data_IF_599174561454
#
_entry.id   IF_599174561454
#
_cell.length_a   1.000
_cell.length_b   1.000
_cell.length_c   1.000
_cell.angle_alpha   90.00
_cell.angle_beta   90.00
_cell.angle_gamma   90.00
#
_symmetry.space_group_name_H-M   'P 1'
#
loop_
_entity.id
_entity.type
_entity.pdbx_description
1 polymer ?
#
# COMPACT_ATOMS: atom_id res chain seq x y z
N UNK A 1 -2.63 -1.53 -13.68
CA UNK A 1 -3.71 -1.80 -13.11
C UNK A 1 -5.06 -3.32 -12.75
N UNK A 2 -4.66 -3.71 -14.04
CA UNK A 2 -5.64 -4.74 -14.22
C UNK A 2 -5.05 -6.04 -12.58
N UNK A 3 -4.02 -6.35 -12.27
CA UNK A 3 -3.27 -6.62 -11.92
C UNK A 3 -3.84 -6.35 -9.92
N UNK A 4 -3.47 -5.26 -10.01
CA UNK A 4 -3.90 -4.57 -8.13
C UNK A 4 -5.54 -5.15 -8.39
N UNK A 5 -6.34 -4.78 -9.53
CA UNK A 5 -7.59 -5.05 -9.47
C UNK A 5 -7.90 -6.59 -9.12
N UNK A 6 -7.37 -7.52 -9.75
CA UNK A 6 -7.66 -8.47 -9.07
C UNK A 6 -7.01 -9.51 -7.87
N UNK A 7 -5.57 -8.68 -7.43
CA UNK A 7 -5.49 -8.82 -5.56
C UNK A 7 -6.15 -8.25 -5.26
N UNK A 8 -7.07 -7.04 -5.67
CA UNK A 8 -8.76 -6.37 -4.50
C UNK A 8 -9.48 -7.55 -4.43
N UNK A 9 -9.92 -8.05 -5.64
CA UNK A 9 -10.88 -8.78 -5.58
C UNK A 9 -10.68 -10.47 -4.66
N UNK A 10 -9.44 -10.77 -4.97
CA UNK A 10 -9.10 -11.88 -4.39
C UNK A 10 -8.89 -11.63 -2.48
N UNK A 11 -8.32 -10.33 -2.16
CA UNK A 11 -8.29 -10.28 -1.13
C UNK A 11 -9.74 -10.03 -0.23
N UNK A 12 -10.34 -9.43 -1.03
CA UNK A 12 -11.59 -9.43 -0.37
C UNK A 12 -12.49 -10.84 -0.51
N UNK A 13 -12.63 -11.35 -1.46
CA UNK A 13 -13.42 -12.98 -1.45
C UNK A 13 -12.87 -14.12 -0.20
N UNK A 14 -11.73 -13.73 -0.11
CA UNK A 14 -10.95 -14.52 1.22
C UNK A 14 -10.38 -13.78 2.23
N UNK A 15 -10.88 -12.70 2.96
CA UNK A 15 -11.17 -11.84 3.90
C UNK A 15 -9.57 -12.10 4.33
N UNK A 16 -8.60 -11.20 3.48
CA UNK A 16 -7.38 -10.95 3.87
C UNK A 16 -7.37 -10.45 5.26
N UNK A 17 -6.04 -10.58 5.80
CA UNK A 17 -5.88 -9.30 7.10
C UNK A 17 -5.34 -8.16 6.12
N UNK A 18 -4.42 -7.85 5.39
CA UNK A 18 -4.24 -6.85 4.59
C UNK A 18 -3.88 -7.48 2.83
N UNK A 19 -3.43 -6.25 2.08
CA UNK A 19 -2.65 -6.48 1.06
C UNK A 19 -2.00 -5.77 1.07
N UNK A 20 -0.37 -5.70 0.66
CA UNK A 20 0.82 -4.58 0.45
C UNK A 20 1.38 -4.63 -0.69
N UNK A 21 1.52 -3.30 -1.19
CA UNK A 21 1.74 -2.85 -2.21
C UNK A 21 2.99 -1.64 -2.25
N UNK A 22 3.61 -2.02 -3.72
CA UNK A 22 4.02 0.26 -3.38
C UNK A 22 3.49 1.33 -3.07
N UNK A 23 3.91 2.55 -2.44
CA UNK A 23 3.27 3.27 -2.08
C UNK A 23 2.73 4.28 -2.92
N UNK A 24 2.77 4.40 -4.36
CA UNK A 24 2.29 5.02 -5.47
C UNK A 24 1.05 4.21 -5.77
N UNK A 25 0.34 3.08 -5.58
CA UNK A 25 -0.91 2.24 -5.45
C UNK A 25 -1.69 2.30 -4.31
N UNK A 26 -1.48 2.99 -2.92
CA UNK A 26 -1.99 2.87 -1.88
C UNK A 26 -3.17 3.66 -1.80
N UNK A 27 -3.56 4.85 -2.50
CA UNK A 27 -4.68 5.47 -2.96
C UNK A 27 -5.48 4.51 -3.86
N UNK A 28 -4.96 4.09 -5.19
CA UNK A 28 -5.82 2.98 -5.88
C UNK A 28 -6.34 1.63 -5.28
N UNK A 29 -5.63 1.41 -4.38
CA UNK A 29 -6.08 0.33 -3.85
C UNK A 29 -6.87 0.40 -2.56
N UNK A 30 -6.65 1.28 -2.37
CA UNK A 30 -7.74 1.90 -0.66
C UNK A 30 -9.05 2.10 -1.07
N UNK A 31 -9.42 2.58 -2.35
CA UNK A 31 -10.68 2.68 -2.69
C UNK A 31 -11.26 1.25 -3.32
N UNK A 32 -10.69 0.71 -3.57
CA UNK A 32 -11.15 -0.58 -3.74
C UNK A 32 -11.59 -1.81 -2.79
N UNK A 33 -11.05 -1.95 -1.64
CA UNK A 33 -11.20 -2.95 -0.51
C UNK A 33 -11.92 -2.55 0.78
N UNK A 34 -12.74 -3.07 1.07
CA UNK A 34 -13.49 -2.77 1.56
C UNK A 34 -12.56 -3.00 3.29
N UNK A 35 -13.21 -1.69 4.33
CA UNK A 35 -12.52 -0.98 5.35
C UNK A 35 -11.88 -2.46 6.53
N UNK A 36 -12.57 -3.89 5.92
CA UNK A 36 -11.79 -4.69 6.93
C UNK A 36 -10.64 -5.50 6.70
N UNK A 37 -9.94 -5.26 5.11
CA UNK A 37 -9.03 -5.48 4.71
C UNK A 37 -8.17 -4.13 5.09
N UNK A 38 -7.22 -4.40 5.00
CA UNK A 38 -6.05 -3.01 5.52
C UNK A 38 -5.19 -3.10 4.36
N UNK A 39 -4.61 -2.01 4.12
CA UNK A 39 -3.39 -1.94 3.09
C UNK A 39 -2.20 -1.25 4.09
N UNK A 40 -1.11 -1.82 3.37
CA UNK A 40 -0.11 -1.56 3.39
C UNK A 40 0.93 -1.37 2.85
N UNK A 41 2.03 -1.07 2.80
CA UNK A 41 2.55 -0.54 1.98
C UNK A 41 3.94 -0.22 2.25
N UNK A 42 4.61 -0.30 1.38
CA UNK A 42 6.46 -0.37 1.05
C UNK A 42 7.14 0.90 0.80
N UNK A 43 7.69 1.15 1.97
CA UNK A 43 8.19 2.96 1.73
C UNK A 43 9.86 2.83 1.86
N UNK A 44 10.31 4.21 2.10
CA UNK A 44 11.92 4.48 2.10
C UNK A 44 12.66 3.32 1.02
N UNK A 45 12.30 3.36 -0.16
CA UNK A 45 13.61 2.97 -0.92
C UNK A 45 13.52 1.41 -1.05
N UNK A 46 12.34 0.40 -0.79
CA UNK A 46 12.14 -0.62 -0.76
C UNK A 46 12.74 -1.04 -1.83
N UNK A 47 13.56 -2.28 -2.03
CA UNK A 47 14.10 -2.72 -1.52
C UNK A 47 15.51 -2.54 -0.71
N UNK A 48 15.94 -1.92 -1.48
CA UNK A 48 17.63 -1.38 -0.45
C UNK A 48 17.63 -1.16 0.42
N UNK A 49 16.67 0.05 0.72
CA UNK A 49 16.77 1.10 1.75
C UNK A 49 17.29 2.43 1.25
N UNK A 50 16.69 3.41 1.43
CA UNK A 50 17.30 4.69 1.49
C UNK A 50 18.26 5.17 3.15
N UNK A 51 19.09 5.89 2.89
CA UNK A 51 20.22 6.35 4.14
C UNK A 51 19.60 7.30 4.60
N UNK A 52 18.90 8.23 4.12
CA UNK A 52 18.09 10.07 4.80
C UNK A 52 17.22 9.37 5.41
N UNK A 53 16.82 9.82 7.07
CA UNK A 53 16.14 9.40 7.62
C UNK A 53 14.79 10.76 7.17
N UNK A 54 14.81 11.53 7.12
CA UNK A 54 14.22 12.29 6.54
C UNK A 54 13.12 12.26 5.26
N UNK A 55 14.23 11.45 4.12
CA UNK A 55 13.71 11.07 2.79
C UNK A 55 12.32 10.08 3.32
N UNK A 56 12.72 9.22 4.62
CA UNK A 56 11.72 8.19 4.49
C UNK A 56 10.95 8.45 5.57
N UNK A 57 11.26 9.20 6.29
CA UNK A 57 9.62 10.05 6.65
C UNK A 57 8.76 10.73 6.13
N UNK A 58 9.60 11.55 5.08
CA UNK A 58 8.22 12.01 4.04
C UNK A 58 7.92 11.11 2.96
N UNK A 59 8.38 9.86 2.34
CA UNK A 59 7.27 8.86 2.03
C UNK A 59 6.97 8.28 2.71
N UNK A 60 7.03 8.00 3.96
CA UNK A 60 5.90 7.64 5.32
C UNK A 60 4.43 8.62 5.35
N UNK A 61 5.13 9.67 5.50
CA UNK A 61 3.82 10.64 5.69
C UNK A 61 3.16 10.55 4.29
N UNK A 62 3.60 10.56 3.17
CA UNK A 62 2.99 10.55 2.06
C UNK A 62 1.92 9.31 1.72
N UNK A 63 2.28 8.20 2.45
CA UNK A 63 1.80 6.97 2.06
C UNK A 63 0.80 6.72 2.84
N UNK A 64 1.08 7.59 3.96
CA UNK A 64 -0.14 7.47 4.88
C UNK A 64 -1.14 8.97 4.40
N UNK A 65 -0.62 9.61 3.88
CA UNK A 65 -1.73 10.76 3.25
C UNK A 65 -2.92 10.20 2.01
N UNK A 66 -2.29 9.07 1.40
CA UNK A 66 -2.87 8.64 0.08
C UNK A 66 -4.16 7.50 1.28
N UNK A 67 -3.87 6.82 2.27
CA UNK A 67 -4.85 6.14 2.83
C UNK A 67 -4.68 5.12 3.40
#
# INVERSE_FOLDING_TARGET
>A
EEELIGLCERAVAHGTAAVCVFSEHVGFVRSRLSREVRVASVVGGFPEGWKDPSEVSRAISQSVDEG
#
